data_IF_853331292533
#
_entry.id   IF_853331292533
#
_cell.length_a   1.000
_cell.length_b   1.000
_cell.length_c   1.000
_cell.angle_alpha   90.00
_cell.angle_beta   90.00
_cell.angle_gamma   90.00
#
_symmetry.space_group_name_H-M   'P 1'
#
loop_
_entity.id
_entity.type
_entity.pdbx_description
1 polymer ?
#
# COMPACT_ATOMS: atom_id res chain seq x y z
N UNK A 1 15.17 -17.76 2.68
CA UNK A 1 13.32 -17.56 2.91
C UNK A 1 12.68 -16.38 1.91
N UNK A 2 11.68 -16.82 1.31
CA UNK A 2 11.05 -15.96 0.41
C UNK A 2 9.93 -15.15 1.70
N UNK A 3 10.03 -14.23 1.57
CA UNK A 3 8.60 -13.42 2.44
C UNK A 3 7.58 -13.93 1.58
N UNK A 4 6.38 -14.16 2.31
CA UNK A 4 5.00 -14.02 1.25
C UNK A 4 5.00 -13.21 1.01
N UNK A 5 4.30 -12.30 0.04
CA UNK A 5 3.48 -11.03 -0.39
C UNK A 5 2.08 -11.21 -0.62
N UNK A 6 1.63 -10.40 -0.08
CA UNK A 6 -0.37 -10.37 -0.10
C UNK A 6 -0.45 -9.29 -0.66
N UNK A 7 -0.93 -9.66 -1.57
CA UNK A 7 -1.89 -8.50 -2.62
C UNK A 7 -3.04 -7.62 -1.51
N UNK A 8 -3.39 -6.50 -1.57
CA UNK A 8 -4.18 -5.77 -1.04
C UNK A 8 -5.61 -6.23 -0.65
N UNK A 9 -6.31 -7.23 -1.65
CA UNK A 9 -7.31 -8.06 -1.31
C UNK A 9 -7.12 -8.72 -0.57
N UNK A 10 -5.92 -9.81 -0.58
CA UNK A 10 -5.58 -10.97 0.27
C UNK A 10 -5.50 -10.34 1.91
N UNK A 11 -5.30 -9.47 1.96
CA UNK A 11 -4.95 -8.54 3.57
C UNK A 11 -5.94 -8.36 3.85
N UNK A 12 -6.96 -7.35 3.44
CA UNK A 12 -8.31 -7.28 3.82
C UNK A 12 -9.44 -8.24 3.99
N UNK A 13 -8.98 -9.41 3.18
CA UNK A 13 -9.31 -10.84 3.46
C UNK A 13 -9.63 -11.07 4.36
N UNK A 14 -7.83 -11.73 4.80
CA UNK A 14 -7.39 -12.16 6.32
C UNK A 14 -7.67 -11.64 7.30
N UNK A 15 -7.57 -10.14 6.98
CA UNK A 15 -8.23 -8.96 8.39
C UNK A 15 -9.75 -9.16 8.94
N UNK A 16 -10.48 -9.45 7.79
CA UNK A 16 -11.85 -9.82 7.85
C UNK A 16 -11.77 -11.01 8.67
N UNK A 17 -11.41 -12.57 8.01
CA UNK A 17 -11.44 -13.56 8.64
C UNK A 17 -10.56 -13.08 10.14
N UNK A 18 -9.43 -12.54 10.84
CA UNK A 18 -9.33 -12.78 11.66
C UNK A 18 -9.84 -11.74 12.48
N UNK A 19 -10.70 -10.99 11.78
CA UNK A 19 -11.27 -10.17 12.95
C UNK A 19 -12.49 -11.42 13.40
N UNK A 20 -13.28 -11.51 12.38
CA UNK A 20 -14.20 -12.87 13.21
C UNK A 20 -13.70 -14.16 14.04
N UNK A 21 -12.74 -14.40 14.21
CA UNK A 21 -12.15 -15.58 14.89
C UNK A 21 -11.77 -14.40 16.13
N UNK A 22 -11.01 -13.63 16.26
CA UNK A 22 -11.26 -13.04 17.58
C UNK A 22 -12.64 -12.37 17.96
N UNK A 23 -13.65 -12.19 17.50
CA UNK A 23 -14.53 -12.15 17.66
C UNK A 23 -15.56 -13.43 18.35
N UNK A 24 -14.93 -14.47 18.05
CA UNK A 24 -15.45 -15.96 18.76
C UNK A 24 -14.89 -16.23 19.78
N UNK A 25 -13.90 -15.38 20.61
CA UNK A 25 -12.90 -15.98 21.33
C UNK A 25 -11.60 -16.37 21.66
N UNK A 26 -11.56 -17.07 20.28
CA UNK A 26 -9.73 -17.35 19.35
C UNK A 26 -8.68 -15.81 19.59
N UNK A 27 -7.69 -16.48 20.73
CA UNK A 27 -6.64 -15.74 21.04
C UNK A 27 -6.00 -15.37 19.66
N UNK A 28 -5.17 -14.29 19.93
CA UNK A 28 -4.85 -13.20 18.73
C UNK A 28 -3.41 -14.56 18.44
N UNK A 29 -2.73 -14.66 19.09
CA UNK A 29 -1.72 -15.58 18.56
C UNK A 29 -1.98 -17.07 17.74
N UNK A 30 -3.22 -17.47 18.07
CA UNK A 30 -3.44 -18.58 17.43
C UNK A 30 -4.16 -17.90 16.09
N UNK A 31 -4.51 -17.05 16.01
CA UNK A 31 -5.25 -16.26 14.88
C UNK A 31 -4.45 -15.99 14.02
N UNK A 32 -3.11 -15.54 14.15
CA UNK A 32 -1.72 -15.19 13.24
C UNK A 32 -1.33 -16.60 12.89
N UNK A 33 -1.07 -17.64 13.64
CA UNK A 33 -0.96 -18.92 13.32
C UNK A 33 -1.82 -19.57 12.19
N UNK A 34 -3.18 -19.14 11.93
CA UNK A 34 -4.47 -20.16 11.35
C UNK A 34 -4.07 -18.93 9.80
N UNK A 35 -3.39 -17.63 10.00
CA UNK A 35 -3.75 -16.63 8.75
C UNK A 35 -2.22 -17.24 8.00
N UNK A 36 -1.15 -17.77 8.96
CA UNK A 36 0.09 -18.11 8.24
C UNK A 36 1.14 -16.66 8.75
N UNK A 37 0.48 -15.92 9.41
CA UNK A 37 1.50 -14.26 9.69
C UNK A 37 1.59 -14.16 11.21
N UNK A 38 2.92 -13.16 10.79
CA UNK A 38 3.60 -13.03 12.96
C UNK A 38 2.32 -11.77 13.05
N UNK A 39 2.48 -11.47 14.25
CA UNK A 39 1.84 -10.65 15.39
C UNK A 39 1.97 -9.60 14.94
N UNK A 40 3.51 -8.50 14.81
CA UNK A 40 3.92 -7.98 14.07
C UNK A 40 3.23 -7.35 12.71
N UNK A 41 3.43 -8.63 11.94
CA UNK A 41 2.54 -8.25 10.57
C UNK A 41 1.16 -7.79 10.61
N UNK A 42 -0.01 -8.67 11.81
CA UNK A 42 -1.09 -8.48 12.18
C UNK A 42 -1.64 -6.89 12.59
N UNK A 43 -0.54 -6.19 13.68
CA UNK A 43 -0.85 -5.16 13.83
C UNK A 43 -0.01 -4.16 12.98
N UNK A 44 0.34 -4.22 11.85
CA UNK A 44 0.90 -3.11 10.45
C UNK A 44 -0.28 -3.18 9.38
N UNK A 45 -0.77 -4.68 9.47
CA UNK A 45 -2.35 -4.53 8.69
C UNK A 45 -3.09 -3.83 9.17
N UNK A 46 -3.52 -4.21 10.44
CA UNK A 46 -4.96 -3.34 11.11
C UNK A 46 -4.74 -1.69 11.12
N UNK A 47 -3.59 -1.22 11.32
CA UNK A 47 -2.96 -0.19 11.25
C UNK A 47 -3.09 0.35 9.78
N UNK A 48 -2.64 -0.29 8.83
CA UNK A 48 -2.87 -0.11 7.33
C UNK A 48 -4.09 -0.27 6.77
N UNK A 49 -4.70 -1.12 6.69
CA UNK A 49 -6.35 -1.54 6.49
C UNK A 49 -7.38 -1.29 7.26
N UNK A 50 -7.24 -1.50 8.32
CA UNK A 50 -8.64 -1.91 9.65
C UNK A 50 -9.52 -0.78 8.67
N UNK A 51 -10.88 -1.78 8.81
CA UNK A 51 -12.13 -1.24 8.49
C UNK A 51 -12.14 -0.56 7.18
N UNK A 52 -11.16 -1.14 6.09
CA UNK A 52 -11.34 -1.10 4.63
C UNK A 52 -12.01 -1.92 4.25
N UNK A 53 -12.69 -2.35 3.11
CA UNK A 53 -13.05 -3.17 1.76
C UNK A 53 -11.59 -3.41 1.14
N UNK A 54 -11.91 -4.52 0.85
CA UNK A 54 -10.97 -5.29 -0.66
C UNK A 54 -11.05 -4.17 -1.96
N UNK A 55 -12.26 -3.74 -2.06
CA UNK A 55 -11.90 -2.62 -3.22
C UNK A 55 -11.60 -1.66 -2.72
N UNK A 56 -11.65 -0.90 -2.10
CA UNK A 56 -11.05 0.47 -1.43
C UNK A 56 -9.48 0.80 -1.30
N UNK A 57 -8.97 -1.02 -0.61
CA UNK A 57 -7.31 -1.20 -0.63
C UNK A 57 -6.55 -1.27 -2.10
N UNK A 58 -7.25 -1.34 -2.58
CA UNK A 58 -6.95 -1.85 -4.01
C UNK A 58 -7.00 -0.39 -4.95
N UNK A 59 -7.91 -0.25 -4.68
CA UNK A 59 -8.08 1.59 -5.00
C UNK A 59 -6.98 1.99 -4.58
N UNK A 60 -7.25 2.42 -3.28
CA UNK A 60 -5.97 3.24 -2.71
C UNK A 60 -4.87 2.78 -3.55
N UNK A 61 -4.45 1.64 -3.33
CA UNK A 61 -2.99 1.46 -3.98
C UNK A 61 -2.73 1.67 -5.41
N UNK A 62 -3.68 1.62 -6.40
CA UNK A 62 -3.67 2.28 -7.73
C UNK A 62 -3.38 3.79 -7.55
N UNK A 63 -4.25 4.48 -6.74
CA UNK A 63 -4.25 5.99 -6.73
C UNK A 63 -2.87 6.00 -6.17
N UNK A 64 -2.01 5.33 -5.48
CA UNK A 64 -0.98 5.91 -5.11
C UNK A 64 0.05 5.69 -6.16
N UNK A 65 -0.16 4.77 -6.82
CA UNK A 65 0.95 4.47 -8.08
C UNK A 65 0.88 5.63 -8.69
N UNK A 66 -0.33 6.18 -9.29
CA UNK A 66 -0.48 6.93 -10.19
C UNK A 66 -0.43 8.26 -10.01
N UNK A 67 -0.50 8.73 -8.64
CA UNK A 67 -0.09 9.56 -7.87
C UNK A 67 1.01 9.86 -7.84
N UNK A 68 2.52 9.09 -7.72
CA UNK A 68 3.64 8.62 -7.97
C UNK A 68 4.01 9.14 -9.33
N UNK A 69 3.32 8.02 -10.17
CA UNK A 69 3.75 8.66 -11.62
C UNK A 69 3.79 10.05 -11.99
N UNK A 70 2.47 10.35 -11.61
CA UNK A 70 1.73 11.92 -11.90
C UNK A 70 3.15 12.83 -11.71
N UNK A 71 3.23 12.89 -9.91
CA UNK A 71 4.26 13.67 -9.37
C UNK A 71 5.72 13.44 -10.44
N UNK A 72 6.49 12.39 -10.85
CA UNK A 72 7.53 11.93 -11.83
C UNK A 72 6.76 12.94 -12.94
N UNK A 73 6.05 13.00 -13.79
CA UNK A 73 5.55 13.41 -14.77
C UNK A 73 6.11 14.99 -14.89
N UNK A 74 5.27 15.19 -13.63
CA UNK A 74 5.47 16.77 -13.32
C UNK A 74 7.07 16.89 -13.20
N UNK A 75 7.66 16.14 -12.31
CA UNK A 75 8.91 16.93 -12.08
C UNK A 75 9.82 16.72 -13.37
N UNK A 76 9.72 15.62 -14.37
CA UNK A 76 10.30 15.71 -15.81
C UNK A 76 9.51 17.42 -16.75
N UNK A 77 8.69 17.39 -16.44
CA UNK A 77 8.20 19.05 -17.42
C UNK A 77 8.47 20.01 -16.55
N UNK A 78 8.85 20.21 -15.27
CA UNK A 78 9.66 21.88 -14.48
C UNK A 78 11.04 21.21 -15.79
N UNK A 79 11.97 20.45 -15.23
CA UNK A 79 13.11 20.42 -15.81
C UNK A 79 13.16 20.38 -17.15
N UNK A 80 12.69 20.15 -18.10
CA UNK A 80 12.80 20.03 -19.87
C UNK A 80 12.02 21.81 -19.91
N UNK A 81 11.47 22.54 -19.26
CA UNK A 81 10.92 23.87 -19.13
C UNK A 81 12.36 24.52 -18.55
N UNK A 82 13.33 24.39 -17.38
CA UNK A 82 14.23 25.07 -16.81
C UNK A 82 15.45 24.86 -18.26
N UNK A 83 15.07 23.73 -18.96
CA UNK A 83 16.38 23.40 -19.81
C UNK A 83 16.03 24.39 -20.98
N UNK A 84 14.84 25.23 -21.19
CA UNK A 84 13.94 25.51 -22.62
C UNK A 84 14.42 26.82 -22.35
N UNK A 85 14.03 27.39 -20.79
CA UNK A 85 14.31 28.52 -20.66
C UNK A 85 15.76 29.19 -20.92
N UNK A 86 17.03 28.01 -19.95
CA UNK A 86 18.29 28.75 -20.70
C UNK A 86 18.87 28.50 -22.02
N UNK A 87 18.09 27.92 -22.93
CA UNK A 87 18.54 27.97 -24.49
C UNK A 87 17.83 28.76 -24.96
N UNK A 88 17.03 29.42 -24.43
CA UNK A 88 15.88 30.88 -24.63
C UNK A 88 17.39 31.71 -24.26
N UNK A 89 17.60 31.93 -23.04
CA UNK A 89 18.02 33.00 -22.52
C UNK A 89 20.05 32.81 -22.80
N UNK A 90 20.15 32.09 -24.10
CA UNK A 90 21.53 32.21 -24.57
C UNK A 90 22.80 31.79 -23.42
N UNK A 91 21.98 30.88 -22.27
CA UNK A 91 23.22 30.48 -21.44
C UNK A 91 23.48 29.32 -22.06
N UNK A 92 24.61 29.66 -22.93
CA UNK A 92 25.23 28.03 -23.54
C UNK A 92 26.59 27.74 -23.07
#
# INVERSE_FOLDING_TARGET
MSRRRHTPDQIIRKLAEGHKLLAAGIELDAVCRHLEIAESTWHRWVAQYGGMKANDAKRLKELEVENSRLKRLLADAELDKAMLKELAEGNF
#
